data_IF_606495144529
#
_entry.id   IF_606495144529
#
_cell.length_a   1.000
_cell.length_b   1.000
_cell.length_c   1.000
_cell.angle_alpha   90.00
_cell.angle_beta   90.00
_cell.angle_gamma   90.00
#
_symmetry.space_group_name_H-M   'P 1'
#
loop_
_entity.id
_entity.type
_entity.pdbx_description
1 polymer ?
#
# COMPACT_ATOMS: atom_id res chain seq x y z
N UNK A 1 -16.22 0.16 -18.19
CA UNK A 1 -17.46 0.29 -17.23
C UNK A 1 -17.37 1.12 -16.56
N UNK A 2 -18.38 2.12 -16.39
CA UNK A 2 -18.44 3.08 -15.28
C UNK A 2 -18.65 2.66 -13.64
N UNK A 3 -17.61 1.19 -13.21
CA UNK A 3 -18.59 0.43 -12.25
C UNK A 3 -17.80 0.95 -10.57
N UNK A 4 -16.54 1.43 -10.94
CA UNK A 4 -16.04 1.93 -9.13
C UNK A 4 -16.16 3.92 -9.77
N UNK A 5 -17.16 4.60 -9.86
CA UNK A 5 -17.43 5.62 -10.15
C UNK A 5 -17.88 5.92 -8.74
N UNK A 6 -17.13 6.50 -7.60
CA UNK A 6 -17.80 7.50 -6.39
C UNK A 6 -18.22 8.59 -6.60
N UNK A 7 -19.88 9.08 -6.52
CA UNK A 7 -20.00 10.37 -6.18
C UNK A 7 -19.98 10.70 -4.89
N UNK A 8 -19.08 10.85 -3.84
CA UNK A 8 -19.03 11.21 -2.79
C UNK A 8 -17.43 11.26 -2.28
N UNK A 9 -16.80 10.57 -3.17
CA UNK A 9 -15.44 10.67 -2.52
C UNK A 9 -14.50 10.04 -4.02
N UNK A 10 -12.86 10.03 -3.93
CA UNK A 10 -12.14 9.46 -4.78
C UNK A 10 -12.69 7.57 -4.36
N UNK A 11 -12.29 7.18 -5.81
CA UNK A 11 -11.96 5.69 -5.50
C UNK A 11 -10.46 5.57 -5.74
N UNK A 12 -10.37 4.74 -4.76
CA UNK A 12 -8.46 4.48 -4.92
C UNK A 12 -8.25 2.62 -5.25
N UNK A 13 -7.36 2.71 -6.04
CA UNK A 13 -7.02 1.27 -6.96
C UNK A 13 -5.78 1.00 -6.71
N UNK A 14 -5.04 0.26 -5.88
CA UNK A 14 -3.89 -0.49 -6.11
C UNK A 14 -3.62 -1.40 -7.42
N UNK A 15 -2.29 -1.48 -7.55
CA UNK A 15 -1.65 -2.64 -8.75
C UNK A 15 -0.64 -2.87 -8.00
N UNK A 16 -0.19 -4.34 -7.68
CA UNK A 16 1.47 -4.29 -7.05
C UNK A 16 1.57 -5.74 -8.14
N UNK A 17 3.22 -4.88 -8.46
CA UNK A 17 3.55 -5.85 -9.49
C UNK A 17 4.51 -6.65 -9.15
N UNK A 18 4.53 -7.84 -8.94
CA UNK A 18 5.89 -8.78 -8.28
C UNK A 18 7.66 -8.67 -8.81
N UNK A 19 8.49 -9.01 -8.44
CA UNK A 19 9.54 -8.76 -8.83
C UNK A 19 9.71 -9.82 -10.13
N UNK A 20 9.01 -11.38 -9.68
CA UNK A 20 9.11 -12.22 -10.80
C UNK A 20 8.05 -12.84 -11.13
N UNK A 21 7.42 -13.34 -12.36
CA UNK A 21 6.24 -14.49 -12.04
C UNK A 21 5.05 -13.29 -12.59
N UNK A 22 3.67 -14.03 -12.73
CA UNK A 22 2.81 -13.38 -12.62
C UNK A 22 1.71 -13.21 -11.55
N UNK A 23 1.41 -11.86 -11.23
CA UNK A 23 0.41 -11.34 -10.30
C UNK A 23 -0.24 -12.78 -9.66
N UNK A 24 -0.44 -12.62 -8.33
CA UNK A 24 -1.33 -13.71 -7.53
C UNK A 24 -2.00 -13.60 -6.42
N UNK A 25 -3.03 -14.18 -5.78
CA UNK A 25 -3.55 -14.14 -4.55
C UNK A 25 -3.23 -12.94 -3.43
N UNK A 26 -1.25 -13.38 -3.21
CA UNK A 26 -1.10 -12.51 -2.42
C UNK A 26 -0.34 -11.35 -2.46
N UNK A 27 -0.58 -10.87 -3.90
CA UNK A 27 -0.57 -9.46 -3.99
C UNK A 27 -2.04 -8.73 -4.16
N UNK A 28 -3.17 -9.38 -4.57
CA UNK A 28 -4.17 -9.15 -4.15
C UNK A 28 -4.99 -8.68 -2.93
N UNK A 29 -4.51 -9.67 -1.98
CA UNK A 29 -4.57 -9.36 -0.48
C UNK A 29 -3.73 -8.42 0.16
N UNK A 30 -2.36 -7.93 -0.57
CA UNK A 30 -1.62 -6.89 -0.25
C UNK A 30 -2.30 -5.39 -0.52
N UNK A 31 -2.67 -5.80 -1.82
CA UNK A 31 -3.91 -4.47 -2.55
C UNK A 31 -4.96 -4.12 -1.47
N UNK A 32 -5.67 -5.01 -1.41
CA UNK A 32 -6.86 -4.99 -0.53
C UNK A 32 -6.38 -4.19 0.85
N UNK A 33 -5.65 -4.79 1.34
CA UNK A 33 -5.22 -4.05 2.60
C UNK A 33 -4.47 -2.67 2.47
N UNK A 34 -3.68 -2.41 1.50
CA UNK A 34 -3.20 -0.86 1.12
C UNK A 34 -4.29 0.29 0.34
N UNK A 35 -5.07 -0.38 -0.05
CA UNK A 35 -6.63 0.73 -0.38
C UNK A 35 -7.04 0.97 1.00
N UNK A 36 -7.47 -0.12 2.08
CA UNK A 36 -8.41 0.32 3.46
C UNK A 36 -7.44 1.23 4.02
N UNK A 37 -6.35 1.23 3.77
CA UNK A 37 -5.30 2.16 4.69
C UNK A 37 -4.89 3.18 3.62
N UNK A 38 -5.19 3.54 2.26
CA UNK A 38 -4.88 4.81 1.75
C UNK A 38 -6.46 5.66 2.02
N UNK A 39 -7.37 4.97 1.70
CA UNK A 39 -9.06 5.45 2.13
C UNK A 39 -9.04 5.96 3.70
N UNK A 40 -8.18 5.89 4.53
CA UNK A 40 -8.07 6.66 5.71
C UNK A 40 -6.92 7.63 5.50
N UNK A 41 -5.89 7.47 4.96
CA UNK A 41 -4.68 8.20 4.82
C UNK A 41 -5.26 9.65 3.79
N UNK A 42 -5.31 9.29 2.99
CA UNK A 42 -6.07 10.42 1.70
C UNK A 42 -6.96 11.28 1.84
N UNK A 43 -7.29 12.66 2.22
CA UNK A 43 -8.83 13.18 2.00
C UNK A 43 -9.53 12.89 0.53
N UNK A 44 -10.13 12.09 0.33
CA UNK A 44 -10.21 11.08 -0.65
C UNK A 44 -11.79 12.16 -1.34
N UNK A 45 -12.51 12.91 0.08
CA UNK A 45 -14.06 13.35 -0.46
C UNK A 45 -13.49 14.95 -1.01
N UNK A 46 -12.69 15.39 -1.13
CA UNK A 46 -12.22 16.40 -2.03
C UNK A 46 -12.03 16.15 -3.66
N UNK A 47 -11.79 14.88 -3.78
CA UNK A 47 -12.25 14.32 -5.18
C UNK A 47 -12.91 13.41 -5.55
N UNK A 48 -14.32 14.20 -4.84
CA UNK A 48 -15.23 13.46 -5.84
C UNK A 48 -15.52 12.74 -6.86
N UNK A 49 -15.55 11.52 -7.71
CA UNK A 49 -15.53 10.92 -9.14
C UNK A 49 -14.32 11.19 -9.83
N UNK A 50 -13.53 11.27 -8.33
CA UNK A 50 -12.22 10.53 -8.99
C UNK A 50 -11.64 9.89 -9.05
N UNK A 51 -10.52 9.22 -9.59
CA UNK A 51 -9.92 7.83 -9.51
C UNK A 51 -8.70 8.00 -9.18
N UNK A 52 -8.08 7.76 -8.07
CA UNK A 52 -6.35 7.43 -8.20
C UNK A 52 -6.20 6.47 -7.95
N UNK A 53 -5.33 5.76 -8.71
CA UNK A 53 -4.66 4.43 -9.47
C UNK A 53 -3.24 4.88 -8.94
N UNK A 54 -2.74 3.93 -7.71
CA UNK A 54 -1.60 3.64 -7.38
C UNK A 54 -0.91 2.51 -7.89
N UNK A 55 0.16 2.05 -8.49
CA UNK A 55 0.96 1.28 -9.01
C UNK A 55 2.14 0.99 -8.23
N UNK A 56 2.73 0.25 -7.54
CA UNK A 56 4.02 0.01 -6.90
C UNK A 56 4.47 -1.40 -7.95
N UNK A 57 5.68 -0.62 -8.04
CA UNK A 57 6.50 -2.03 -8.45
C UNK A 57 7.69 -3.02 -7.35
N UNK A 58 7.13 -3.93 -7.20
CA UNK A 58 8.49 -4.70 -6.55
C UNK A 58 9.78 -4.94 -7.13
N UNK A 59 10.76 -4.06 -6.54
CA UNK A 59 12.43 -4.49 -7.01
C UNK A 59 12.67 -5.67 -6.79
N UNK A 60 12.44 -5.80 -5.37
CA UNK A 60 13.35 -6.79 -4.32
C UNK A 60 12.20 -7.02 -3.23
N UNK A 61 12.19 -8.36 -2.72
CA UNK A 61 11.65 -8.92 -1.82
C UNK A 61 10.65 -10.14 -1.76
N UNK A 62 9.81 -10.35 -1.04
CA UNK A 62 9.01 -11.47 -1.29
C UNK A 62 7.12 -11.30 -0.63
N UNK A 63 6.36 -11.41 -1.43
CA UNK A 63 5.06 -10.86 -1.50
C UNK A 63 4.71 -11.42 0.05
N UNK A 64 3.86 -10.59 0.58
CA UNK A 64 3.34 -11.00 1.91
C UNK A 64 4.52 -10.83 3.21
N UNK A 65 5.57 -10.74 3.16
CA UNK A 65 6.29 -10.41 4.01
C UNK A 65 6.41 -9.41 4.54
N UNK A 66 6.37 -8.96 6.51
CA UNK A 66 6.12 -7.61 6.57
C UNK A 66 6.93 -6.71 6.64
N UNK A 67 8.43 -6.96 6.23
CA UNK A 67 9.58 -5.87 5.62
C UNK A 67 9.21 -5.08 4.08
N UNK A 68 8.94 -6.33 3.51
CA UNK A 68 7.90 -6.18 2.55
C UNK A 68 6.90 -5.09 2.56
N UNK A 69 6.07 -5.47 2.72
CA UNK A 69 4.86 -4.54 3.33
C UNK A 69 5.62 -3.04 4.00
N UNK A 70 5.97 -2.91 4.74
CA UNK A 70 6.54 -1.55 5.49
C UNK A 70 7.25 -1.23 4.53
N UNK A 71 8.18 -1.40 3.48
CA UNK A 71 8.83 -0.98 2.66
C UNK A 71 7.49 -0.22 1.55
N UNK A 72 6.99 -0.88 0.87
CA UNK A 72 5.28 -0.67 0.41
C UNK A 72 4.78 0.74 0.86
N UNK A 73 4.48 0.40 2.01
CA UNK A 73 3.83 1.67 2.71
C UNK A 73 4.67 3.22 2.72
N UNK A 74 6.31 2.51 2.85
CA UNK A 74 7.02 3.94 3.26
C UNK A 74 7.25 4.41 1.82
N UNK A 75 7.39 3.78 0.75
CA UNK A 75 7.23 3.88 -0.46
C UNK A 75 6.23 4.78 -1.00
N UNK A 76 5.06 4.40 -0.75
CA UNK A 76 3.58 5.25 -1.29
C UNK A 76 3.02 6.19 -0.64
N UNK A 77 3.82 6.35 0.75
CA UNK A 77 3.75 7.90 1.64
C UNK A 77 5.03 8.46 1.04
N UNK A 78 5.77 8.28 0.58
CA UNK A 78 6.85 9.25 -0.30
C UNK A 78 6.24 9.99 -1.11
N UNK A 79 5.81 8.92 -2.23
CA UNK A 79 4.87 8.76 -3.80
C UNK A 79 3.65 10.26 -3.56
N UNK A 80 2.81 10.07 -2.53
CA UNK A 80 1.71 10.92 -2.12
C UNK A 80 2.13 11.90 -1.62
N UNK A 81 3.30 12.10 -1.26
CA UNK A 81 4.04 13.70 -0.20
C UNK A 81 4.75 14.04 -1.78
N UNK A 82 5.23 13.76 -2.82
CA UNK A 82 5.29 14.17 -4.08
C UNK A 82 4.49 14.91 -4.89
N UNK A 83 3.14 14.02 -4.49
CA UNK A 83 1.89 14.31 -5.39
C UNK A 83 1.37 15.58 -4.13
N UNK A 84 0.33 16.60 -4.95
CA UNK A 84 -0.06 17.64 -4.78
C UNK A 84 -1.84 17.26 -4.04
N UNK A 85 -1.69 15.94 -3.12
CA UNK A 85 -3.16 15.32 -2.52
C UNK A 85 -2.92 15.65 -1.01
N UNK A 86 -3.82 16.30 -0.47
CA UNK A 86 -4.17 16.53 1.08
C UNK A 86 -4.15 14.85 1.52
N UNK A 87 -3.03 14.87 2.66
CA UNK A 87 -3.23 13.91 3.21
C UNK A 87 -3.92 14.05 4.79
N UNK A 88 -4.47 12.94 5.43
CA UNK A 88 -4.77 13.62 7.05
C UNK A 88 -3.32 13.69 8.01
N UNK A 89 -2.32 12.75 7.42
CA UNK A 89 -0.95 12.50 8.22
C UNK A 89 -0.05 12.30 7.53
N UNK A 90 1.55 12.28 8.04
CA UNK A 90 2.19 11.74 7.26
C UNK A 90 2.89 10.27 7.83
N UNK A 91 3.12 9.41 7.36
CA UNK A 91 3.23 7.54 7.69
C UNK A 91 4.37 6.78 7.76
N UNK A 92 5.15 6.68 8.61
CA UNK A 92 6.17 5.51 8.45
C UNK A 92 5.98 4.16 8.99
N UNK A 93 6.67 2.84 8.15
CA UNK A 93 6.15 1.48 8.57
C UNK A 93 7.29 1.14 9.06
N UNK A 94 7.76 0.50 9.88
CA UNK A 94 9.01 -0.47 10.08
C UNK A 94 8.29 -2.45 10.47
N UNK A 95 9.52 -2.58 10.23
CA UNK A 95 9.48 -3.95 10.36
C UNK A 95 10.09 -4.35 11.98
N UNK A 96 9.50 -5.12 12.76
CA UNK A 96 10.33 -5.48 14.03
C UNK A 96 10.13 -6.85 14.30
N UNK A 97 11.09 -7.82 14.68
CA UNK A 97 11.17 -9.07 15.01
C UNK A 97 11.76 -9.04 16.24
N UNK A 98 10.71 -10.17 16.90
CA UNK A 98 11.57 -10.51 18.47
C UNK A 98 12.01 -12.20 18.05
N UNK A 99 13.47 -11.95 19.07
CA UNK A 99 14.55 -13.35 18.92
C UNK A 99 13.73 -14.37 20.11
N UNK A 100 13.43 -15.24 19.97
CA UNK A 100 12.99 -16.40 21.14
C UNK A 100 14.64 -16.12 21.69
N UNK A 101 14.94 -15.94 22.90
CA UNK A 101 15.97 -16.05 23.39
C UNK A 101 16.43 -17.88 23.88
N UNK A 102 15.47 -18.58 23.27
CA UNK A 102 16.21 -20.03 23.79
C UNK A 102 16.68 -20.55 22.56
N UNK A 103 16.79 -19.91 21.73
CA UNK A 103 17.36 -20.43 20.20
C UNK A 103 18.93 -19.66 20.24
N UNK A 104 19.51 -18.95 21.04
CA UNK A 104 20.82 -18.24 21.44
C UNK A 104 21.62 -19.95 22.13
N UNK A 105 20.97 -21.00 22.72
CA UNK A 105 22.24 -21.61 23.39
C UNK A 105 22.58 -23.03 22.64
N UNK A 106 22.88 -23.06 21.26
CA UNK A 106 24.16 -23.99 20.57
C UNK A 106 24.83 -23.45 19.93
#
# INVERSE_FOLDING_TARGET
SMSNELTHRAAVEFNIVPVSGIHSPSESEMETFLVQFAERLIETKDFPRCQLNVRIQMVSGTVGHPATMAACINALTLALLQTSIPLRATVVAVCTSELDPTLRRE
#
